data_IF_780783843585
#
_entry.id   IF_780783843585
#
_cell.length_a   1.000
_cell.length_b   1.000
_cell.length_c   1.000
_cell.angle_alpha   90.00
_cell.angle_beta   90.00
_cell.angle_gamma   90.00
#
_symmetry.space_group_name_H-M   'P 1'
#
loop_
_entity.id
_entity.type
_entity.pdbx_description
1 polymer ?
#
# COMPACT_ATOMS: atom_id res chain seq x y z
N UNK A 1 21.91 14.53 26.19
CA UNK A 1 21.21 13.67 25.42
C UNK A 1 20.25 14.12 24.30
N UNK A 2 19.88 13.09 23.24
CA UNK A 2 19.37 13.44 21.94
C UNK A 2 18.38 12.82 22.00
N UNK A 3 17.04 13.57 22.07
CA UNK A 3 15.52 12.89 21.58
C UNK A 3 15.39 13.09 20.17
N UNK A 4 14.90 11.98 19.82
CA UNK A 4 14.59 11.45 18.16
C UNK A 4 13.17 11.07 17.93
N UNK A 5 12.13 11.92 17.44
CA UNK A 5 10.93 11.54 17.39
C UNK A 5 10.68 11.80 15.59
N UNK A 6 9.86 11.07 15.41
CA UNK A 6 9.89 10.59 13.75
C UNK A 6 8.30 10.96 13.67
N UNK A 7 8.21 12.08 11.98
CA UNK A 7 6.48 12.15 12.23
C UNK A 7 6.65 11.42 10.37
N UNK A 8 5.59 10.35 9.74
CA UNK A 8 5.39 10.20 8.51
C UNK A 8 5.05 11.00 8.25
N UNK A 9 5.50 11.79 6.76
CA UNK A 9 4.45 12.59 6.10
C UNK A 9 4.49 11.76 4.76
N UNK A 10 2.92 11.63 4.81
CA UNK A 10 1.96 11.01 3.19
C UNK A 10 2.42 11.72 2.39
N UNK A 11 3.48 12.32 1.52
CA UNK A 11 3.92 13.19 0.81
C UNK A 11 3.97 12.06 -0.17
N UNK A 12 3.72 12.08 -1.42
CA UNK A 12 4.04 11.67 -2.50
C UNK A 12 4.31 9.78 -2.65
N UNK A 13 2.81 9.13 -3.31
CA UNK A 13 2.74 7.88 -3.87
C UNK A 13 4.05 8.10 -5.19
N UNK A 14 5.00 8.24 -5.10
CA UNK A 14 6.02 8.06 -6.29
C UNK A 14 5.63 6.33 -6.82
N UNK A 15 4.82 6.12 -7.71
CA UNK A 15 4.85 5.01 -8.04
C UNK A 15 5.86 4.26 -8.80
N UNK A 16 6.11 3.63 -8.84
CA UNK A 16 6.86 2.53 -10.05
C UNK A 16 8.00 1.85 -9.34
N UNK A 17 7.42 0.65 -9.14
CA UNK A 17 8.61 -0.33 -10.16
C UNK A 17 8.02 -1.73 -9.68
N UNK A 18 7.52 -2.82 -10.33
CA UNK A 18 7.36 -4.00 -10.03
C UNK A 18 8.52 -5.06 -10.72
N UNK A 19 9.12 -5.39 -9.93
CA UNK A 19 10.80 -6.23 -9.82
C UNK A 19 9.91 -7.55 -10.48
N UNK A 20 8.98 -8.42 -9.33
CA UNK A 20 8.46 -9.50 -9.98
C UNK A 20 6.52 -9.39 -9.80
N UNK A 21 6.10 -10.49 -10.08
CA UNK A 21 4.70 -10.19 -10.49
C UNK A 21 4.15 -9.79 -9.42
N UNK A 22 2.75 -8.67 -9.36
CA UNK A 22 1.88 -8.32 -8.22
C UNK A 22 2.87 -7.85 -7.23
N UNK A 23 3.98 -7.71 -6.82
CA UNK A 23 4.26 -6.59 -5.99
C UNK A 23 5.08 -5.11 -5.83
N UNK A 24 4.93 -3.93 -5.78
CA UNK A 24 5.02 -3.11 -5.76
C UNK A 24 5.68 -2.85 -4.85
N UNK A 25 6.84 -1.43 -5.19
CA UNK A 25 7.64 -1.01 -4.06
C UNK A 25 7.03 0.69 -3.84
N UNK A 26 7.01 1.20 -3.01
CA UNK A 26 6.27 2.62 -2.77
C UNK A 26 7.96 3.17 -1.82
N UNK A 27 8.17 4.74 -2.43
CA UNK A 27 9.06 5.60 -1.43
C UNK A 27 7.83 6.19 -0.60
N UNK A 28 8.52 5.79 1.38
CA UNK A 28 7.91 6.19 1.94
C UNK A 28 8.60 7.07 2.50
N UNK A 29 8.30 8.38 2.98
CA UNK A 29 8.64 9.91 3.43
C UNK A 29 8.14 10.37 4.57
N UNK A 30 9.63 10.43 5.57
CA UNK A 30 9.43 10.20 6.83
C UNK A 30 10.48 11.39 7.78
N UNK A 31 10.03 12.45 8.39
CA UNK A 31 10.73 13.45 8.81
C UNK A 31 11.10 13.19 9.83
N UNK A 32 12.40 12.95 10.53
CA UNK A 32 13.35 13.00 11.73
C UNK A 32 13.40 14.06 12.48
N UNK A 33 13.11 14.78 13.60
CA UNK A 33 13.12 15.62 14.46
C UNK A 33 14.25 15.10 15.57
N UNK A 34 15.22 15.69 15.41
CA UNK A 34 16.55 15.52 16.58
C UNK A 34 16.78 17.04 17.23
N UNK A 35 16.49 16.51 18.73
CA UNK A 35 16.51 17.96 19.20
C UNK A 35 17.84 17.53 20.61
N UNK A 36 18.75 18.64 20.37
CA UNK A 36 19.85 18.71 21.30
C UNK A 36 19.89 19.90 21.97
N UNK A 37 20.38 19.55 23.34
CA UNK A 37 20.39 20.46 24.40
C UNK A 37 22.05 21.09 23.85
N UNK A 38 21.67 22.05 23.85
CA UNK A 38 22.98 23.17 23.31
C UNK A 38 23.22 24.58 24.14
N UNK A 39 24.70 24.94 24.65
CA UNK A 39 25.12 25.70 25.73
C UNK A 39 25.87 24.80 27.02
N UNK A 40 26.54 25.88 27.41
CA UNK A 40 27.48 25.19 28.59
C UNK A 40 26.77 24.70 29.66
N UNK A 41 25.61 25.08 30.05
CA UNK A 41 24.77 24.27 31.23
C UNK A 41 23.82 23.39 30.27
N UNK A 42 23.18 23.43 29.16
CA UNK A 42 22.12 22.79 28.86
C UNK A 42 20.78 23.08 28.80
N UNK A 43 20.76 24.67 28.55
CA UNK A 43 19.40 25.09 28.98
C UNK A 43 19.26 25.90 27.19
N UNK A 44 19.92 25.29 26.35
CA UNK A 44 19.34 25.69 25.12
C UNK A 44 18.93 24.42 24.21
N UNK A 45 17.98 24.71 23.38
CA UNK A 45 17.34 23.41 22.51
C UNK A 45 17.69 23.96 21.81
N UNK A 46 18.31 23.28 20.54
CA UNK A 46 18.25 22.92 18.93
C UNK A 46 17.54 21.95 18.70
N UNK A 47 16.86 22.05 17.60
CA UNK A 47 16.00 21.25 17.02
C UNK A 47 16.16 21.24 15.48
N UNK A 48 16.60 19.97 15.04
CA UNK A 48 16.87 19.85 13.55
C UNK A 48 15.39 19.36 12.96
N UNK A 49 15.36 19.44 12.10
CA UNK A 49 14.54 18.48 11.01
C UNK A 49 15.22 17.04 9.71
N UNK A 50 15.33 16.50 9.44
CA UNK A 50 15.83 15.78 8.49
C UNK A 50 15.11 14.62 7.36
N UNK A 51 14.41 15.49 6.32
CA UNK A 51 14.13 14.34 5.58
C UNK A 51 14.52 13.01 5.13
N UNK A 52 13.81 11.91 5.32
CA UNK A 52 14.46 10.11 5.11
C UNK A 52 13.50 9.70 4.13
N UNK A 53 13.95 8.96 2.89
CA UNK A 53 12.96 8.26 2.45
C UNK A 53 13.28 6.55 2.51
N UNK A 54 12.36 5.94 2.63
CA UNK A 54 12.68 4.30 2.86
C UNK A 54 11.64 3.75 1.38
N UNK A 55 12.13 2.25 1.14
CA UNK A 55 11.56 1.85 -0.40
C UNK A 55 11.00 0.58 0.68
N UNK A 56 9.71 0.95 0.71
CA UNK A 56 8.31 -0.64 1.25
C UNK A 56 8.01 -1.48 0.23
N UNK A 57 7.98 -2.62 0.13
CA UNK A 57 7.57 -3.51 -0.77
C UNK A 57 6.15 -3.46 -0.04
N UNK A 58 5.02 -3.72 -1.24
CA UNK A 58 3.67 -4.00 -0.57
C UNK A 58 2.95 -4.27 -1.65
N UNK A 59 1.94 -4.91 -1.71
CA UNK A 59 1.05 -5.61 -3.12
C UNK A 59 0.60 -4.20 -4.04
N UNK A 60 0.46 -4.55 -5.12
CA UNK A 60 0.21 -3.78 -5.92
C UNK A 60 -1.47 -3.81 -6.00
N UNK A 61 -1.98 -2.42 -6.47
CA UNK A 61 -3.19 -1.95 -6.72
C UNK A 61 -3.87 -3.52 -7.25
N UNK A 62 -5.18 -3.70 -5.97
CA UNK A 62 -6.07 -5.00 -6.37
C UNK A 62 -5.31 -6.53 -6.40
N UNK A 63 -4.42 -6.11 -5.50
CA UNK A 63 -3.79 -7.12 -5.19
C UNK A 63 -3.48 -7.34 -3.32
N UNK A 64 -4.00 -8.98 -2.78
CA UNK A 64 -3.70 -8.86 -1.49
C UNK A 64 -2.99 -10.54 -1.52
N UNK A 65 -2.00 -10.03 -0.23
CA UNK A 65 -0.98 -11.28 0.77
C UNK A 65 -2.02 -12.43 1.10
N UNK A 66 -1.80 -13.57 0.79
CA UNK A 66 -1.89 -14.78 0.59
C UNK A 66 -1.87 -15.11 2.48
N UNK A 67 -1.35 -14.13 3.14
CA UNK A 67 -0.83 -14.17 4.69
C UNK A 67 0.09 -14.92 4.86
N UNK A 68 1.35 -15.23 3.47
CA UNK A 68 2.64 -15.51 3.75
C UNK A 68 3.75 -14.51 2.70
N UNK A 69 3.11 -13.62 2.85
CA UNK A 69 3.88 -12.47 2.04
C UNK A 69 3.53 -12.73 0.64
N UNK A 70 2.97 -13.31 0.27
CA UNK A 70 2.81 -13.38 -1.29
C UNK A 70 1.63 -13.11 -2.07
N UNK A 71 1.69 -11.77 -3.06
CA UNK A 71 0.02 -11.11 -3.71
C UNK A 71 -0.18 -11.64 -4.22
N UNK A 72 -1.01 -12.60 -4.20
CA UNK A 72 -1.64 -13.53 -5.28
C UNK A 72 -2.60 -13.82 -4.81
N UNK A 73 -3.82 -12.91 -4.18
CA UNK A 73 -5.20 -13.52 -3.91
C UNK A 73 -5.25 -11.62 -4.85
N UNK A 74 -6.05 -11.66 -6.13
CA UNK A 74 -7.11 -10.63 -6.60
C UNK A 74 -8.07 -10.25 -5.66
N UNK A 75 -8.19 -8.38 -5.61
CA UNK A 75 -9.35 -7.71 -4.65
C UNK A 75 -10.35 -7.37 -6.09
N UNK A 76 -11.57 -7.49 -5.96
CA UNK A 76 -12.46 -7.44 -6.76
C UNK A 76 -13.07 -6.01 -5.98
N UNK A 77 -13.48 -4.69 -6.18
CA UNK A 77 -13.96 -3.90 -5.58
C UNK A 77 -15.41 -3.75 -5.41
N UNK A 78 -15.88 -4.53 -6.70
CA UNK A 78 -17.41 -4.71 -6.55
C UNK A 78 -17.52 -6.50 -6.17
N UNK A 79 -18.01 -7.23 -5.08
CA UNK A 79 -17.96 -8.55 -4.88
C UNK A 79 -18.56 -9.48 -6.22
N UNK A 80 -17.85 -10.54 -6.51
CA UNK A 80 -18.60 -11.32 -7.49
C UNK A 80 -20.05 -12.16 -6.72
N UNK A 81 -21.40 -12.02 -7.56
CA UNK A 81 -22.32 -12.82 -7.45
C UNK A 81 -22.32 -13.87 -7.89
N UNK A 82 -23.68 -14.29 -7.31
CA UNK A 82 -24.29 -16.05 -8.17
C UNK A 82 -23.28 -16.68 -8.46
N UNK A 83 -21.98 -17.23 -6.85
CA UNK A 83 -21.15 -17.94 -7.32
C UNK A 83 -19.92 -17.49 -8.19
N UNK A 84 -19.72 -16.43 -8.84
CA UNK A 84 -18.55 -15.87 -9.51
C UNK A 84 -17.10 -15.69 -8.21
N UNK A 85 -16.30 -16.07 -9.49
CA UNK A 85 -14.87 -16.10 -8.58
C UNK A 85 -13.86 -14.93 -8.95
N UNK A 86 -13.30 -14.32 -8.27
CA UNK A 86 -12.36 -12.94 -8.08
C UNK A 86 -11.29 -13.47 -8.94
N UNK A 87 -11.42 -12.90 -10.34
CA UNK A 87 -9.85 -13.91 -10.80
C UNK A 87 -8.33 -12.90 -11.40
N UNK A 88 -8.93 -11.61 -11.61
CA UNK A 88 -8.36 -10.77 -11.77
C UNK A 88 -8.64 -9.06 -11.00
N UNK A 89 -7.96 -8.30 -10.70
CA UNK A 89 -8.39 -7.28 -10.20
C UNK A 89 -9.72 -6.49 -11.23
N UNK A 90 -10.95 -6.53 -9.98
CA UNK A 90 -11.69 -5.73 -10.54
C UNK A 90 -12.29 -7.06 -11.74
N UNK A 91 -12.23 -8.34 -12.01
CA UNK A 91 -12.48 -9.19 -12.90
C UNK A 91 -13.24 -10.83 -12.38
N UNK A 92 -14.22 -10.53 -12.47
CA UNK A 92 -15.25 -11.43 -12.08
C UNK A 92 -14.99 -12.83 -13.31
N UNK A 93 -14.46 -14.34 -12.76
CA UNK A 93 -15.64 -15.34 -13.73
C UNK A 93 -16.69 -15.99 -13.02
N UNK A 94 -17.62 -15.67 -14.35
CA UNK A 94 -18.93 -15.71 -14.20
C UNK A 94 -19.02 -17.33 -14.51
N UNK A 95 -20.08 -18.33 -14.33
CA UNK A 95 -20.88 -19.28 -14.32
C UNK A 95 -21.30 -19.19 -16.27
N UNK A 96 -21.62 -19.90 -16.85
CA UNK A 96 -22.06 -19.82 -18.42
C UNK A 96 -23.32 -19.10 -18.59
N UNK A 97 -24.30 -19.11 -17.76
CA UNK A 97 -25.46 -18.60 -17.43
C UNK A 97 -25.71 -17.09 -16.79
N UNK A 98 -24.72 -16.62 -16.70
CA UNK A 98 -24.60 -15.56 -15.84
C UNK A 98 -23.92 -14.58 -17.02
N UNK A 99 -23.68 -13.06 -16.72
CA UNK A 99 -23.16 -12.43 -17.44
C UNK A 99 -23.09 -10.80 -16.94
N UNK A 100 -22.36 -9.81 -17.02
CA UNK A 100 -22.10 -8.77 -16.80
C UNK A 100 -20.74 -8.78 -15.57
N UNK A 101 -20.22 -7.25 -15.25
CA UNK A 101 -19.28 -7.05 -14.93
C UNK A 101 -18.85 -7.86 -13.19
N UNK A 102 -19.92 -8.35 -12.65
CA UNK A 102 -19.84 -8.39 -11.22
C UNK A 102 -20.84 -9.99 -11.24
N UNK A 103 -21.04 -10.38 -12.44
CA UNK A 103 -21.80 -12.03 -12.51
C UNK A 103 -23.21 -11.81 -12.13
N UNK A 104 -24.01 -10.62 -11.93
CA UNK A 104 -25.13 -10.36 -11.48
C UNK A 104 -26.41 -10.41 -12.14
N UNK A 105 -26.13 -10.49 -13.54
CA UNK A 105 -27.02 -10.85 -14.04
C UNK A 105 -27.22 -12.26 -15.22
N UNK A 106 -28.57 -13.15 -15.48
CA UNK A 106 -28.32 -13.91 -15.50
C UNK A 106 -28.28 -13.67 -17.61
N UNK A 107 -27.08 -14.50 -18.37
CA UNK A 107 -27.21 -14.14 -19.62
C UNK A 107 -28.56 -15.18 -20.44
N UNK A 108 -29.58 -14.91 -20.70
CA UNK A 108 -30.39 -15.62 -21.25
C UNK A 108 -29.97 -15.29 -23.37
N UNK A 109 -29.23 -17.06 -22.93
CA UNK A 109 -29.10 -17.24 -23.80
C UNK A 109 -29.71 -17.36 -25.46
#
# INVERSE_FOLDING_TARGET
>A
MRLTKVFLLFCCLDYAVGLTGHVCTIIQYYQHWTTTRTGLWGWGRTSVSRLRSTNVQVCCFGWKDNGRGECVIPICRTPCYNGGTCIAPDTCKCLPSLEGANCAQHGTG
#
